data_IF_846731525268
#
_entry.id   IF_846731525268
#
_cell.length_a   1.000
_cell.length_b   1.000
_cell.length_c   1.000
_cell.angle_alpha   90.00
_cell.angle_beta   90.00
_cell.angle_gamma   90.00
#
_symmetry.space_group_name_H-M   'P 1'
#
loop_
_entity.id
_entity.type
_entity.pdbx_description
1 polymer ?
#
# COMPACT_ATOMS: atom_id res chain seq x y z
N UNK A 1 -10.11 -8.45 -4.11
CA UNK A 1 -9.00 -8.59 -3.38
C UNK A 1 -8.31 -7.15 -3.63
N UNK A 2 -7.16 -7.27 -2.60
CA UNK A 2 -5.82 -6.32 -2.60
C UNK A 2 -4.79 -6.75 -2.24
N UNK A 3 -4.12 -5.70 -2.89
CA UNK A 3 -2.79 -6.08 -3.30
C UNK A 3 -2.47 -4.75 -2.14
N UNK A 4 -1.76 -4.95 -1.29
CA UNK A 4 -0.98 -4.16 -0.47
C UNK A 4 0.47 -3.25 -0.76
N UNK A 5 1.07 -2.84 -0.02
CA UNK A 5 2.55 -2.92 0.22
C UNK A 5 3.20 -3.99 0.20
N UNK A 6 3.00 -4.80 -0.10
CA UNK A 6 3.68 -6.44 -0.60
C UNK A 6 4.61 -6.56 -1.26
N UNK A 7 5.64 -7.52 -0.76
CA UNK A 7 6.52 -8.14 -1.75
C UNK A 7 5.56 -9.18 -3.17
N UNK A 8 5.69 -9.14 -4.47
CA UNK A 8 5.03 -9.45 -5.31
C UNK A 8 5.09 -11.01 -5.30
N UNK A 9 5.83 -11.49 -4.96
CA UNK A 9 5.75 -12.68 -4.35
C UNK A 9 4.79 -13.40 -3.86
N UNK A 10 4.43 -12.91 -2.16
CA UNK A 10 3.44 -12.85 -1.59
C UNK A 10 2.21 -13.08 -1.30
N UNK A 11 2.07 -12.20 -3.07
CA UNK A 11 0.51 -12.49 -3.68
C UNK A 11 -0.82 -11.52 -3.26
N UNK A 12 -1.57 -11.94 -3.55
CA UNK A 12 -2.80 -10.70 -2.94
C UNK A 12 -3.47 -10.97 -1.53
N UNK A 13 -4.63 -10.38 -1.15
CA UNK A 13 -4.75 -10.70 0.40
C UNK A 13 -5.52 -12.23 0.68
N UNK A 14 -6.14 -12.55 -0.71
CA UNK A 14 -6.62 -13.87 -0.67
C UNK A 14 -6.15 -14.90 -0.56
N UNK A 15 -4.66 -15.20 -0.57
CA UNK A 15 -3.65 -16.24 -0.19
C UNK A 15 -3.37 -16.16 1.32
N UNK A 16 -3.68 -15.42 1.71
CA UNK A 16 -3.43 -15.48 2.84
C UNK A 16 -5.31 -15.71 3.97
N UNK A 17 -6.23 -15.56 3.25
CA UNK A 17 -7.31 -15.99 4.22
C UNK A 17 -7.68 -17.29 3.71
N UNK A 18 -8.24 -18.23 5.04
CA UNK A 18 -8.28 -19.31 5.00
C UNK A 18 -9.69 -19.98 4.72
N UNK A 19 -10.81 -19.20 5.37
CA UNK A 19 -12.02 -19.15 4.84
C UNK A 19 -12.76 -18.26 5.06
N UNK A 20 -14.06 -18.21 4.63
CA UNK A 20 -14.60 -16.79 4.58
C UNK A 20 -16.29 -17.08 5.21
N UNK A 21 -17.55 -16.38 5.43
CA UNK A 21 -18.50 -16.51 5.58
C UNK A 21 -19.46 -15.70 4.65
N UNK A 22 -20.14 -15.89 3.63
CA UNK A 22 -20.82 -15.38 2.60
C UNK A 22 -22.49 -15.18 2.59
N UNK A 23 -23.63 -14.02 2.90
CA UNK A 23 -24.37 -14.15 2.87
C UNK A 23 -25.01 -13.86 1.06
N UNK A 24 -25.27 -14.97 0.87
CA UNK A 24 -25.81 -14.76 -0.85
C UNK A 24 -27.72 -13.87 -0.88
N UNK A 25 -27.96 -13.28 -2.17
CA UNK A 25 -28.67 -12.63 -2.51
C UNK A 25 -30.17 -13.69 -2.13
N UNK A 26 -30.50 -15.23 -1.97
CA UNK A 26 -31.42 -16.03 -1.58
C UNK A 26 -31.30 -15.82 -0.24
N UNK A 27 -30.86 -15.31 0.99
CA UNK A 27 -30.51 -15.13 2.64
C UNK A 27 -29.63 -16.05 2.29
N UNK A 28 -29.47 -16.87 1.93
CA UNK A 28 -28.49 -18.67 2.51
C UNK A 28 -26.94 -18.07 2.99
N UNK A 29 -26.52 -18.40 4.22
CA UNK A 29 -25.39 -18.08 4.71
C UNK A 29 -24.26 -19.35 4.15
N UNK A 30 -23.36 -19.26 3.65
CA UNK A 30 -22.33 -20.55 3.03
C UNK A 30 -20.91 -20.14 4.37
N UNK A 31 -20.57 -21.03 4.38
CA UNK A 31 -18.74 -21.23 4.65
C UNK A 31 -17.91 -21.72 3.32
N UNK A 32 -16.93 -20.86 2.96
CA UNK A 32 -16.43 -21.14 1.68
C UNK A 32 -14.53 -21.30 2.29
N UNK A 33 -13.77 -21.90 1.31
CA UNK A 33 -12.66 -22.37 1.22
C UNK A 33 -12.08 -22.92 0.17
N UNK A 34 -10.32 -22.86 0.23
CA UNK A 34 -10.18 -23.63 -1.07
C UNK A 34 -10.24 -25.02 -0.88
N UNK A 35 -10.45 -25.69 -0.08
CA UNK A 35 -11.33 -27.25 0.00
C UNK A 35 -12.83 -27.19 0.06
N UNK A 36 -13.62 -26.10 0.25
CA UNK A 36 -14.91 -26.25 0.77
C UNK A 36 -15.40 -25.68 0.00
N UNK A 37 -16.41 -25.42 -0.79
CA UNK A 37 -17.49 -24.50 -1.70
C UNK A 37 -16.62 -23.41 -2.50
N UNK A 38 -14.69 -24.27 -2.95
CA UNK A 38 -13.88 -23.60 -3.47
C UNK A 38 -14.27 -22.77 -4.69
N UNK A 39 -15.11 -22.33 -5.87
CA UNK A 39 -16.08 -21.75 -6.30
C UNK A 39 -16.72 -20.96 -5.85
N UNK A 40 -17.06 -20.29 -5.17
CA UNK A 40 -17.59 -19.51 -3.86
C UNK A 40 -16.61 -18.72 -3.59
N UNK A 41 -15.37 -19.47 -2.69
CA UNK A 41 -14.30 -18.70 -2.38
C UNK A 41 -13.77 -18.03 -3.59
N UNK A 42 -13.22 -18.85 -4.73
CA UNK A 42 -12.46 -17.93 -5.65
C UNK A 42 -13.33 -17.03 -6.16
N UNK A 43 -14.70 -16.92 -6.79
CA UNK A 43 -15.35 -15.75 -7.15
C UNK A 43 -15.52 -14.70 -5.79
N UNK A 44 -15.67 -14.94 -4.59
CA UNK A 44 -15.41 -13.86 -3.84
C UNK A 44 -14.17 -13.06 -3.63
N UNK A 45 -13.03 -14.00 -4.05
CA UNK A 45 -11.61 -12.64 -4.15
C UNK A 45 -11.84 -12.21 -5.23
N UNK A 46 -11.83 -11.17 -5.16
CA UNK A 46 -11.93 -9.86 -6.46
C UNK A 46 -13.04 -9.67 -6.99
N UNK A 47 -14.41 -10.02 -6.12
CA UNK A 47 -15.52 -10.47 -6.85
C UNK A 47 -16.72 -8.95 -6.84
N UNK A 48 -15.71 -7.92 -6.30
CA UNK A 48 -16.53 -6.67 -6.40
C UNK A 48 -17.63 -6.76 -5.58
N UNK A 49 -18.07 -7.87 -5.15
CA UNK A 49 -19.47 -7.94 -4.12
C UNK A 49 -20.58 -8.72 -4.71
N UNK A 50 -20.15 -9.28 -5.56
CA UNK A 50 -21.22 -9.69 -6.85
C UNK A 50 -21.52 -10.95 -6.42
N UNK A 51 -20.95 -11.61 -5.55
CA UNK A 51 -20.91 -13.40 -4.82
C UNK A 51 -21.84 -13.47 -4.11
N UNK A 52 -21.81 -12.02 -2.91
CA UNK A 52 -22.81 -11.75 -2.04
C UNK A 52 -22.44 -10.75 -0.77
N UNK A 53 -22.31 -10.89 0.24
CA UNK A 53 -21.76 -9.86 1.45
C UNK A 53 -20.92 -11.07 2.49
N UNK A 54 -19.69 -10.68 2.12
CA UNK A 54 -18.54 -10.77 2.94
C UNK A 54 -19.36 -10.66 5.07
N UNK A 55 -19.54 -11.80 5.57
CA UNK A 55 -20.12 -11.48 6.96
C UNK A 55 -18.81 -11.73 7.83
N UNK A 56 -17.80 -12.46 7.62
CA UNK A 56 -16.25 -12.27 8.35
C UNK A 56 -15.44 -13.31 7.10
N UNK A 57 -13.73 -12.95 7.79
CA UNK A 57 -13.09 -13.96 7.30
C UNK A 57 -11.95 -14.46 8.09
N UNK A 58 -11.79 -15.23 8.33
CA UNK A 58 -10.50 -16.17 8.96
C UNK A 58 -8.97 -16.05 7.79
N UNK A 59 -8.10 -15.20 8.58
CA UNK A 59 -6.74 -14.99 8.25
C UNK A 59 -5.69 -15.34 8.91
N UNK A 60 -4.68 -16.10 7.87
CA UNK A 60 -3.34 -16.13 8.39
C UNK A 60 -2.63 -15.48 8.82
N UNK A 61 -2.28 -15.35 10.35
CA UNK A 61 -1.38 -14.03 10.63
C UNK A 61 0.08 -14.57 11.01
N UNK A 62 0.83 -14.08 10.54
CA UNK A 62 2.35 -14.13 11.35
C UNK A 62 2.91 -13.30 12.67
N UNK A 63 3.61 -13.83 13.36
CA UNK A 63 4.45 -13.21 13.99
C UNK A 63 5.56 -12.58 13.30
N UNK A 64 5.49 -10.75 13.86
CA UNK A 64 6.25 -9.92 13.85
C UNK A 64 7.32 -9.83 15.04
N UNK A 65 8.45 -8.68 14.77
CA UNK A 65 9.50 -8.68 15.20
C UNK A 65 9.39 -7.82 16.35
N UNK A 66 9.02 -6.81 15.67
CA UNK A 66 8.56 -5.32 16.56
C UNK A 66 7.85 -4.54 15.61
N UNK A 67 7.90 -3.25 16.14
CA UNK A 67 6.83 -2.03 15.38
C UNK A 67 7.55 -1.57 14.81
N UNK A 68 8.91 -1.46 14.54
CA UNK A 68 9.96 -0.96 13.59
C UNK A 68 10.41 -1.87 12.06
N UNK A 69 10.72 -0.90 11.38
CA UNK A 69 10.77 -1.44 9.51
C UNK A 69 12.23 -1.11 9.81
N UNK A 70 13.42 -2.05 9.26
CA UNK A 70 14.66 -1.42 8.52
C UNK A 70 14.26 -1.03 7.23
N UNK A 71 14.62 -0.11 6.97
CA UNK A 71 13.56 0.38 5.64
C UNK A 71 14.52 1.45 4.64
N UNK A 72 14.84 0.73 3.40
CA UNK A 72 15.91 1.40 2.74
C UNK A 72 14.87 1.86 1.16
N UNK A 73 15.52 3.16 1.11
CA UNK A 73 14.87 3.38 -0.13
C UNK A 73 15.93 4.13 -1.10
N UNK A 74 15.85 3.87 -2.48
CA UNK A 74 16.68 3.64 -3.34
C UNK A 74 16.04 4.44 -4.61
N UNK A 75 16.37 5.39 -5.39
CA UNK A 75 15.79 6.37 -6.28
C UNK A 75 16.65 5.51 -7.61
N UNK A 76 15.67 5.00 -8.67
CA UNK A 76 15.43 4.88 -10.16
C UNK A 76 15.17 5.65 -10.90
N UNK A 77 15.85 5.67 -12.66
CA UNK A 77 15.52 6.71 -13.02
C UNK A 77 15.45 5.56 -14.62
N UNK A 78 15.04 4.35 -14.79
CA UNK A 78 14.85 3.85 -15.52
C UNK A 78 13.77 2.46 -15.13
N UNK A 79 12.80 1.93 -16.08
CA UNK A 79 12.34 0.73 -16.28
C UNK A 79 13.31 -0.68 -15.58
N UNK A 80 14.25 -0.78 -16.27
CA UNK A 80 15.12 -1.60 -16.16
C UNK A 80 15.58 -1.43 -15.02
N UNK A 81 16.34 -0.35 -14.22
CA UNK A 81 16.81 -0.18 -12.92
C UNK A 81 15.79 -0.86 -11.90
N UNK A 82 14.21 -0.30 -12.28
CA UNK A 82 13.32 -0.77 -11.08
C UNK A 82 13.14 -2.54 -10.82
N UNK A 83 13.31 -3.27 -12.46
CA UNK A 83 13.23 -4.23 -12.35
C UNK A 83 14.32 -5.22 -12.15
N UNK A 84 15.03 -4.47 -12.38
CA UNK A 84 16.59 -4.83 -11.37
C UNK A 84 16.55 -4.77 -9.48
N UNK A 85 16.08 -3.35 -9.87
CA UNK A 85 15.81 -3.71 -7.89
C UNK A 85 14.36 -4.59 -7.12
N UNK A 86 13.67 -4.60 -7.94
CA UNK A 86 12.80 -5.39 -7.91
C UNK A 86 12.89 -7.35 -8.07
N UNK A 87 14.01 -7.64 -8.41
CA UNK A 87 14.60 -9.09 -8.96
C UNK A 87 15.51 -9.27 -7.33
N UNK A 88 16.48 -8.11 -6.98
CA UNK A 88 17.64 -8.23 -6.49
C UNK A 88 16.76 -8.45 -4.90
N UNK A 89 15.23 -7.65 -4.37
CA UNK A 89 14.85 -7.44 -3.23
C UNK A 89 13.73 -9.08 -3.21
N UNK A 90 14.00 -9.61 -4.24
CA UNK A 90 12.99 -11.05 -3.70
C UNK A 90 13.45 -11.61 -2.43
N UNK A 91 14.47 -12.56 -2.35
CA UNK A 91 15.40 -12.81 -1.29
C UNK A 91 15.03 -12.66 0.04
N UNK A 92 15.39 -11.18 -0.18
CA UNK A 92 16.10 -10.62 1.04
C UNK A 92 15.23 -9.64 2.21
N UNK A 93 13.68 -9.08 0.66
CA UNK A 93 13.12 -8.49 1.98
C UNK A 93 11.44 -8.81 1.66
N UNK A 94 11.02 -8.50 3.11
CA UNK A 94 9.82 -8.58 3.33
C UNK A 94 8.45 -7.55 1.85
N UNK A 95 8.90 -6.83 2.26
CA UNK A 95 7.99 -5.64 1.83
C UNK A 95 9.33 -5.04 0.67
N UNK A 96 8.22 -4.43 -0.53
CA UNK A 96 8.46 -3.87 -1.50
C UNK A 96 7.16 -2.95 -1.72
N UNK A 97 7.79 -1.69 -1.97
CA UNK A 97 6.35 -0.80 -2.63
C UNK A 97 7.67 0.51 -3.37
N UNK A 98 6.87 1.07 -4.71
CA UNK A 98 7.48 2.23 -5.16
C UNK A 98 6.66 3.41 -5.73
N UNK A 99 7.41 4.42 -5.29
CA UNK A 99 6.71 5.74 -5.81
C UNK A 99 7.11 5.90 -7.26
N UNK A 100 6.42 5.97 -8.36
CA UNK A 100 6.82 6.42 -9.83
C UNK A 100 6.14 7.82 -10.26
N UNK A 101 7.11 8.82 -10.72
CA UNK A 101 7.10 9.87 -10.92
C UNK A 101 6.22 9.96 -12.61
N UNK A 102 5.24 9.58 -12.72
CA UNK A 102 4.39 8.95 -14.18
C UNK A 102 4.22 10.66 -14.91
N UNK A 103 4.60 12.00 -14.51
CA UNK A 103 4.74 12.93 -15.25
C UNK A 103 6.16 13.46 -16.17
N UNK A 104 6.89 12.70 -15.33
CA UNK A 104 8.42 13.24 -15.51
C UNK A 104 8.86 12.34 -17.69
N UNK A 105 9.45 12.87 -17.93
CA UNK A 105 9.76 12.26 -19.60
C UNK A 105 10.18 11.13 -19.66
N UNK A 106 11.20 10.87 -18.15
CA UNK A 106 11.76 9.13 -18.21
C UNK A 106 11.40 8.77 -16.97
N UNK A 107 10.86 7.45 -16.86
CA UNK A 107 10.53 6.44 -15.50
C UNK A 107 11.60 6.83 -14.50
N UNK A 108 10.97 7.59 -13.77
CA UNK A 108 12.13 7.62 -12.36
C UNK A 108 11.30 7.34 -10.92
N UNK A 109 12.15 7.10 -10.34
CA UNK A 109 11.10 7.19 -8.76
C UNK A 109 12.02 7.05 -7.44
N UNK A 110 10.99 6.22 -6.70
CA UNK A 110 11.69 5.85 -5.52
C UNK A 110 11.34 4.32 -5.29
N UNK A 111 12.34 2.98 -4.89
CA UNK A 111 12.13 2.14 -4.92
C UNK A 111 12.25 1.55 -3.17
N UNK A 112 11.45 1.06 -2.72
CA UNK A 112 11.34 0.83 -1.04
C UNK A 112 11.36 -0.21 -0.71
N UNK A 113 12.02 -0.57 0.17
CA UNK A 113 12.47 -2.19 0.52
C UNK A 113 12.45 -2.10 2.21
N UNK A 114 11.81 -2.71 2.70
CA UNK A 114 11.86 -3.23 4.47
C UNK A 114 11.91 -4.06 4.83
N UNK A 115 12.20 -4.43 5.99
CA UNK A 115 12.59 -5.65 6.38
C UNK A 115 11.91 -5.52 8.04
N UNK A 116 10.97 -6.10 9.30
CA UNK A 116 10.69 -5.71 10.80
C UNK A 116 11.74 -5.35 11.36
N UNK A 117 11.90 -5.08 12.07
CA UNK A 117 13.29 -4.30 12.91
C UNK A 117 13.50 -5.89 14.45
N UNK A 118 14.32 -6.19 14.75
CA UNK A 118 14.44 -6.70 16.20
C UNK A 118 12.99 -5.81 17.05
N UNK A 119 13.01 -6.31 17.76
CA UNK A 119 11.40 -6.24 19.11
C UNK A 119 12.29 -5.10 19.93
N UNK A 120 13.89 -4.48 19.96
CA UNK A 120 14.80 -3.89 21.09
C UNK A 120 14.37 -2.26 20.66
N UNK A 121 13.38 -1.72 20.13
CA UNK A 121 12.84 -0.47 20.09
C UNK A 121 11.50 -0.43 20.64
N UNK A 122 10.98 0.76 21.24
CA UNK A 122 9.97 1.16 22.09
C UNK A 122 9.02 1.36 20.99
N UNK A 123 7.80 1.21 20.91
CA UNK A 123 7.09 1.90 20.06
C UNK A 123 6.55 3.17 19.35
N UNK A 124 7.19 3.13 18.17
CA UNK A 124 7.09 5.19 17.69
C UNK A 124 6.08 6.05 18.47
N UNK A 125 6.38 7.07 18.92
CA UNK A 125 5.16 7.66 19.26
C UNK A 125 4.31 8.16 18.33
N UNK A 126 2.91 8.25 18.27
CA UNK A 126 1.95 8.89 17.79
C UNK A 126 2.57 10.19 17.51
N UNK A 127 2.07 10.58 16.30
CA UNK A 127 2.83 11.98 15.76
C UNK A 127 1.30 13.06 15.40
N UNK A 128 0.63 13.78 16.26
CA UNK A 128 -0.40 14.73 15.92
C UNK A 128 -0.19 15.48 14.42
N UNK A 129 -0.26 15.15 13.18
CA UNK A 129 -0.07 15.93 11.82
C UNK A 129 -1.56 17.17 11.52
N UNK A 130 -0.91 18.31 11.43
CA UNK A 130 -2.26 19.22 11.04
C UNK A 130 -3.21 18.36 10.04
N UNK A 131 -4.38 18.87 10.09
CA UNK A 131 -5.52 18.27 8.88
C UNK A 131 -5.54 19.57 7.87
N UNK A 132 -6.35 18.58 6.98
CA UNK A 132 -6.54 19.94 5.48
C UNK A 132 -7.59 20.61 6.71
N UNK A 133 -7.77 21.47 6.57
CA UNK A 133 -8.69 22.35 7.46
C UNK A 133 -10.52 22.56 6.31
N UNK A 134 -9.99 22.69 4.88
CA UNK A 134 -10.84 22.67 4.38
C UNK A 134 -10.30 22.51 2.79
N UNK A 135 -11.94 21.96 1.86
CA UNK A 135 -11.86 21.63 0.56
C UNK A 135 -11.41 23.34 0.05
N UNK A 136 -10.76 23.34 -0.98
CA UNK A 136 -10.40 24.26 -1.88
C UNK A 136 -11.35 24.37 -2.76
N UNK A 137 -11.70 25.52 -3.22
CA UNK A 137 -12.53 25.83 -4.65
C UNK A 137 -12.57 25.19 -6.03
N UNK A 138 -11.30 25.32 -6.08
CA UNK A 138 -10.52 24.41 -7.11
C UNK A 138 -9.18 23.36 -6.57
N UNK A 139 -9.63 22.46 -7.05
CA UNK A 139 -8.28 21.23 -6.79
C UNK A 139 -6.97 22.09 -7.12
N UNK A 140 -6.01 22.05 -5.85
CA UNK A 140 -4.83 22.27 -6.26
C UNK A 140 -4.09 21.52 -6.82
N UNK A 141 -4.68 19.77 -6.97
CA UNK A 141 -4.16 18.77 -7.69
C UNK A 141 -4.76 18.89 -8.96
N UNK A 142 -3.45 19.59 -9.54
CA UNK A 142 -3.04 19.53 -11.22
C UNK A 142 -2.11 18.91 -11.96
N UNK A 143 -1.69 19.02 -13.15
CA UNK A 143 -0.87 18.67 -14.05
C UNK A 143 0.23 19.70 -13.57
N UNK A 144 0.79 20.87 -13.60
CA UNK A 144 1.32 21.69 -12.98
C UNK A 144 2.27 21.35 -11.36
N UNK A 145 1.25 21.46 -10.37
CA UNK A 145 1.42 21.62 -9.36
C UNK A 145 1.91 20.14 -9.05
N UNK A 146 1.12 18.66 -9.37
CA UNK A 146 2.00 17.55 -9.37
C UNK A 146 3.41 17.17 -9.94
N UNK A 147 3.66 17.85 -10.96
CA UNK A 147 4.82 18.34 -11.83
C UNK A 147 6.04 18.55 -10.97
N UNK A 148 5.22 19.78 -10.21
CA UNK A 148 6.73 20.94 -9.75
C UNK A 148 6.86 19.52 -8.04
N UNK A 149 5.17 19.05 -7.43
CA UNK A 149 5.68 18.09 -6.70
C UNK A 149 6.63 16.92 -6.54
N UNK A 150 6.34 16.87 -7.55
CA UNK A 150 6.74 15.12 -7.81
C UNK A 150 8.45 15.32 -8.42
N UNK A 151 8.79 16.52 -9.16
CA UNK A 151 10.40 16.88 -9.07
C UNK A 151 10.95 17.18 -7.92
N UNK A 152 10.20 18.49 -6.53
CA UNK A 152 10.40 18.20 -4.94
C UNK A 152 10.93 16.87 -4.87
N UNK A 153 9.65 16.25 -4.69
CA UNK A 153 9.76 15.25 -3.96
C UNK A 153 10.84 13.74 -4.44
N UNK A 154 11.06 13.73 -5.77
CA UNK A 154 11.93 12.67 -5.91
C UNK A 154 13.83 13.09 -5.77
N UNK A 155 14.08 14.63 -5.81
CA UNK A 155 15.22 15.56 -5.47
C UNK A 155 15.25 15.44 -4.15
N UNK A 156 13.89 15.61 -3.22
CA UNK A 156 14.66 15.50 -1.89
C UNK A 156 15.54 14.60 -1.27
N UNK A 157 15.35 13.26 -1.98
CA UNK A 157 16.62 12.26 -1.61
C UNK A 157 17.61 12.56 -2.34
N UNK A 158 18.65 13.20 -1.90
CA UNK A 158 19.88 14.03 -2.35
C UNK A 158 20.67 12.71 -3.00
N UNK A 159 21.14 11.26 -1.71
CA UNK A 159 21.49 10.01 -2.21
C UNK A 159 20.89 8.92 -2.87
N UNK A 160 21.32 8.54 -3.66
CA UNK A 160 20.95 6.98 -4.40
C UNK A 160 20.49 6.44 -3.34
N UNK A 161 20.85 6.06 -2.48
CA UNK A 161 20.39 5.02 -1.64
C UNK A 161 19.97 5.69 -0.15
N UNK A 162 19.02 5.44 0.60
CA UNK A 162 19.31 6.00 2.28
C UNK A 162 18.24 4.67 2.90
N UNK A 163 19.29 4.54 4.01
CA UNK A 163 18.73 3.45 4.91
C UNK A 163 18.16 4.37 6.18
N UNK A 164 16.95 3.65 6.54
CA UNK A 164 16.62 4.59 7.58
C UNK A 164 15.49 3.70 8.92
N UNK A 165 15.75 3.54 9.60
CA UNK A 165 14.48 2.76 10.67
C UNK A 165 13.16 3.62 10.72
N UNK A 166 12.05 2.81 10.30
CA UNK A 166 11.06 3.41 9.70
C UNK A 166 10.04 2.64 10.75
N UNK A 167 8.94 3.88 11.27
CA UNK A 167 7.74 3.26 12.15
C UNK A 167 6.38 2.63 10.73
N UNK A 168 6.18 1.29 11.44
CA UNK A 168 5.66 0.78 10.65
C UNK A 168 4.27 1.45 9.77
N UNK A 169 3.34 1.86 10.93
CA UNK A 169 2.45 3.00 10.27
C UNK A 169 3.15 4.10 9.32
N UNK A 170 3.81 5.12 9.40
CA UNK A 170 3.97 5.96 8.59
C UNK A 170 4.95 4.98 7.14
N UNK A 171 5.41 4.17 7.41
CA UNK A 171 5.56 3.20 5.86
C UNK A 171 5.03 2.43 5.02
N UNK A 172 3.34 1.67 6.08
CA UNK A 172 2.53 1.39 5.59
C UNK A 172 1.27 2.58 5.05
N UNK A 173 0.86 3.11 6.03
CA UNK A 173 -0.38 4.28 6.11
C UNK A 173 0.70 5.31 5.49
N UNK A 174 1.26 5.75 5.04
CA UNK A 174 1.75 7.42 4.53
C UNK A 174 0.75 8.61 4.71
N UNK A 175 -0.75 8.25 3.63
CA UNK A 175 -1.38 8.89 3.98
C UNK A 175 -2.30 9.32 4.92
N UNK A 176 -2.14 8.40 5.72
CA UNK A 176 -3.03 8.77 7.14
C UNK A 176 -2.00 9.58 8.25
N UNK A 177 -0.84 9.93 7.63
CA UNK A 177 0.09 11.29 8.28
C UNK A 177 -1.07 12.32 7.79
N UNK A 178 -1.49 12.83 6.97
CA UNK A 178 -2.61 14.15 6.47
C UNK A 178 -3.87 13.94 6.72
N UNK A 179 -4.38 14.00 7.91
CA UNK A 179 -6.13 14.03 7.55
C UNK A 179 -7.12 14.90 7.02
N UNK A 180 -7.84 13.94 6.39
CA UNK A 180 -8.43 15.00 5.66
C UNK A 180 -7.59 14.52 4.09
N UNK A 181 -6.64 14.40 3.54
CA UNK A 181 -5.93 14.65 2.05
C UNK A 181 -6.63 14.64 1.40
N UNK A 182 -7.94 13.92 1.24
CA UNK A 182 -9.16 13.93 0.33
C UNK A 182 -9.62 15.85 -0.08
N UNK A 183 -9.18 16.15 0.90
CA UNK A 183 -10.17 17.64 0.64
C UNK A 183 -8.99 18.44 -0.49
N UNK A 184 -7.73 17.97 -0.69
CA UNK A 184 -6.75 17.92 -1.51
C UNK A 184 -7.47 18.47 -3.05
N UNK A 185 -8.44 17.66 -3.00
CA UNK A 185 -9.60 17.36 -4.53
C UNK A 185 -10.21 18.74 -5.09
N UNK A 186 -10.54 19.47 -3.74
CA UNK A 186 -11.23 20.34 -4.05
C UNK A 186 -12.77 19.87 -3.60
N UNK A 187 -13.84 20.97 -4.09
CA UNK A 187 -15.23 20.72 -3.90
C UNK A 187 -15.59 19.64 -4.81
N UNK A 188 -15.13 19.85 -6.20
CA UNK A 188 -15.26 18.75 -6.95
C UNK A 188 -15.39 17.03 -6.27
N UNK A 189 -14.44 16.91 -5.55
CA UNK A 189 -14.29 15.30 -4.96
C UNK A 189 -12.83 14.58 -5.68
N UNK A 190 -12.64 13.60 -5.43
CA UNK A 190 -12.14 12.65 -5.94
C UNK A 190 -13.18 11.81 -6.93
N UNK A 191 -13.42 11.41 -7.46
CA UNK A 191 -13.72 10.58 -8.57
C UNK A 191 -12.60 9.09 -9.26
N UNK A 192 -13.16 7.97 -8.77
CA UNK A 192 -12.59 6.97 -9.12
C UNK A 192 -13.27 5.71 -10.42
N UNK A 193 -12.41 5.88 -11.46
CA UNK A 193 -13.45 4.86 -12.61
C UNK A 193 -13.23 3.65 -12.46
#
# INVERSE_FOLDING_TARGET
DVHGKNHHVTGTFCKHVTRLSLLRSDGEIIECSESQRAEWFAASCGGLGLSGIILWVEVQLRPLQGPWLDSETIKFESLDDFFRLSNESEADFEYTVSWIDCLSQSVRGHFNRANHAAAEHAAPPSRKIPAIPFAPPFSPVNRYTLKAFNSAYFHRQRAVRKQQLAPWQSWFFPLDAVPHWNRLYGKAGFRQY
#
